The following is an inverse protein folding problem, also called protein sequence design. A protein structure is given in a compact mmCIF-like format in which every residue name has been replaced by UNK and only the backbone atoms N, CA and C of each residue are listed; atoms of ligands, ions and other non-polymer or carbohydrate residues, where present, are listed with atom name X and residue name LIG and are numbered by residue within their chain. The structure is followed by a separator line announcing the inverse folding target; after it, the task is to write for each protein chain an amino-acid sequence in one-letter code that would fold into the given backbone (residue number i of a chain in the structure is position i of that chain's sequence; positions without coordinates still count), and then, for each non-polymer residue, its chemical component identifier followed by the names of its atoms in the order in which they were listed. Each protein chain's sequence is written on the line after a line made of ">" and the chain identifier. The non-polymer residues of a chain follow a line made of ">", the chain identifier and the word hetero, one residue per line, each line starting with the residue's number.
data_IF_745294279285
#
_entry.id   IF_745294279285
#
_cell.length_a   1.000
_cell.length_b   1.000
_cell.length_c   1.000
_cell.angle_alpha   90.00
_cell.angle_beta   90.00
_cell.angle_gamma   90.00
#
_symmetry.space_group_name_H-M   'P 1'
#
loop_
_entity.id
_entity.type
_entity.pdbx_description
1 polymer ?
#
# COMPACT_ATOMS: atom_id res chain seq x y z
N UNK A 1 9.22 0.94 -37.73
CA UNK A 1 7.97 0.58 -36.60
C UNK A 1 6.51 1.42 -37.75
N UNK A 2 5.42 0.81 -37.05
CA UNK A 2 4.06 0.80 -38.01
C UNK A 2 3.35 1.52 -36.77
N UNK A 3 3.28 2.64 -36.28
CA UNK A 3 2.24 3.00 -35.70
C UNK A 3 1.11 4.16 -35.94
N UNK A 4 0.71 2.98 -37.03
CA UNK A 4 -0.49 4.67 -37.85
C UNK A 4 -1.74 4.57 -36.66
N UNK A 5 -2.19 5.60 -37.36
CA UNK A 5 -3.49 5.91 -36.26
C UNK A 5 -4.57 4.95 -35.66
N UNK A 6 -4.69 4.19 -36.36
CA UNK A 6 -5.70 3.22 -36.22
C UNK A 6 -5.10 2.14 -34.85
N UNK A 7 -3.60 1.34 -34.99
CA UNK A 7 -2.74 0.90 -33.61
C UNK A 7 -2.85 1.89 -32.64
N UNK A 8 -2.41 3.12 -32.39
CA UNK A 8 -2.65 4.70 -31.62
C UNK A 8 -3.59 4.33 -30.89
N UNK A 9 -4.90 4.36 -31.72
CA UNK A 9 -6.21 4.43 -31.24
C UNK A 9 -6.36 3.19 -30.51
N UNK A 10 -6.30 2.17 -31.02
CA UNK A 10 -5.92 0.54 -29.98
C UNK A 10 -5.28 0.27 -29.24
N UNK A 11 -4.31 0.59 -29.19
CA UNK A 11 -3.27 1.19 -27.70
C UNK A 11 -4.52 1.78 -26.85
N UNK A 12 -4.58 3.20 -26.98
CA UNK A 12 -5.39 3.84 -26.51
C UNK A 12 -6.48 3.46 -25.46
N UNK A 13 -7.55 2.36 -26.44
CA UNK A 13 -8.26 2.35 -26.19
C UNK A 13 -8.25 1.02 -24.78
N UNK A 14 -7.38 0.35 -25.47
CA UNK A 14 -6.80 -0.80 -24.45
C UNK A 14 -6.15 -0.39 -23.00
N UNK A 15 -5.28 0.91 -23.07
CA UNK A 15 -4.75 1.93 -21.92
C UNK A 15 -5.56 2.27 -21.28
N UNK A 16 -7.31 2.79 -21.68
CA UNK A 16 -8.08 3.30 -20.98
C UNK A 16 -8.91 1.95 -20.30
N UNK A 17 -9.30 1.09 -21.00
CA UNK A 17 -9.59 -0.27 -20.58
C UNK A 17 -8.60 -0.70 -18.77
N UNK A 18 -7.18 -0.63 -19.45
CA UNK A 18 -6.67 -1.08 -17.92
C UNK A 18 -6.85 -0.09 -17.20
N UNK A 19 -6.60 1.23 -16.92
CA UNK A 19 -7.07 2.32 -16.25
C UNK A 19 -8.10 2.15 -15.57
N UNK A 20 -9.26 1.66 -15.89
CA UNK A 20 -10.58 0.92 -15.23
C UNK A 20 -10.12 -0.45 -14.24
N UNK A 21 -9.79 -0.89 -14.91
CA UNK A 21 -9.60 -2.58 -14.70
C UNK A 21 -8.28 -3.29 -14.55
N UNK A 22 -7.35 -3.18 -13.01
CA UNK A 22 -5.92 -2.47 -13.08
C UNK A 22 -5.53 -4.29 -13.38
N UNK A 23 -6.22 -5.48 -13.43
CA UNK A 23 -5.33 -6.42 -13.79
C UNK A 23 -5.47 -6.65 -15.62
N UNK A 24 -5.82 -6.13 -16.05
CA UNK A 24 -5.38 -5.89 -17.61
C UNK A 24 -4.20 -5.17 -18.41
N UNK A 25 -3.23 -4.44 -17.25
CA UNK A 25 -1.97 -3.76 -17.35
C UNK A 25 -1.01 -4.55 -18.03
N UNK A 26 -1.09 -5.95 -18.05
CA UNK A 26 -0.37 -6.99 -18.75
C UNK A 26 -0.63 -7.05 -20.12
N UNK A 27 -1.76 -7.21 -20.78
CA UNK A 27 -2.40 -7.24 -22.02
C UNK A 27 -2.23 -6.02 -21.89
N UNK A 28 -2.37 -4.45 -21.53
CA UNK A 28 -1.95 -3.22 -22.42
C UNK A 28 -0.67 -3.38 -22.68
N UNK A 29 0.30 -3.78 -22.32
CA UNK A 29 1.56 -3.40 -22.24
C UNK A 29 2.14 -4.36 -23.48
N UNK A 30 1.87 -5.63 -23.35
CA UNK A 30 1.70 -6.76 -24.48
C UNK A 30 1.53 -6.19 -25.47
N UNK A 31 0.40 -5.72 -25.76
CA UNK A 31 -0.44 -4.98 -27.11
C UNK A 31 0.73 -3.82 -27.53
N UNK A 32 1.59 -3.18 -26.47
CA UNK A 32 2.45 -1.68 -27.17
C UNK A 32 3.33 -2.58 -27.59
N UNK A 33 3.95 -3.93 -26.37
CA UNK A 33 5.16 -4.95 -27.12
C UNK A 33 5.17 -5.53 -28.90
N UNK A 34 3.93 -5.76 -29.27
CA UNK A 34 3.31 -6.50 -30.18
C UNK A 34 3.12 -4.98 -31.39
N UNK A 35 2.65 -3.87 -31.05
CA UNK A 35 2.77 -2.98 -31.78
C UNK A 35 4.06 -2.08 -32.33
N UNK A 36 4.99 -2.05 -31.56
CA UNK A 36 6.25 -1.68 -31.47
C UNK A 36 7.25 -2.71 -32.07
N UNK A 37 6.86 -3.54 -31.76
CA UNK A 37 7.82 -4.84 -32.37
C UNK A 37 9.04 -5.16 -31.61
N UNK A 38 9.02 -4.29 -30.24
CA UNK A 38 9.38 -4.48 -29.03
C UNK A 38 9.21 -6.02 -28.51
N UNK A 39 10.25 -6.67 -28.48
CA UNK A 39 10.62 -8.49 -27.59
C UNK A 39 9.63 -8.39 -26.16
N UNK A 40 9.78 -7.36 -25.33
CA UNK A 40 8.22 -7.63 -24.14
C UNK A 40 8.75 -5.84 -23.86
N UNK A 41 7.63 -5.43 -23.17
CA UNK A 41 7.38 -4.36 -22.46
C UNK A 41 7.54 -4.52 -21.18
N UNK A 42 7.89 -3.42 -20.26
CA UNK A 42 7.80 -3.32 -18.68
C UNK A 42 7.64 -1.77 -18.66
N UNK A 43 6.11 -1.85 -17.41
CA UNK A 43 6.78 -0.95 -16.73
C UNK A 43 7.31 -0.49 -15.21
N UNK A 44 8.30 0.79 -15.12
CA UNK A 44 8.87 0.71 -14.06
C UNK A 44 8.31 1.99 -13.46
N UNK A 45 8.21 2.09 -11.85
CA UNK A 45 8.96 3.48 -11.58
C UNK A 45 9.82 3.79 -11.62
N UNK A 46 10.14 5.19 -11.49
CA UNK A 46 11.30 5.83 -11.84
C UNK A 46 12.41 5.80 -10.10
N UNK A 47 11.49 5.83 -9.59
CA UNK A 47 11.65 6.07 -7.83
C UNK A 47 12.01 4.59 -7.02
N UNK A 48 12.24 3.88 -6.14
CA UNK A 48 11.97 2.66 -5.35
C UNK A 48 11.43 1.62 -6.39
N UNK A 49 10.90 0.66 -5.99
CA UNK A 49 10.36 -1.01 -7.10
C UNK A 49 8.42 -1.14 -6.02
N UNK A 50 8.44 -1.91 -7.23
CA UNK A 50 6.72 -2.32 -6.69
C UNK A 50 7.05 -3.70 -6.86
N UNK A 51 5.98 -4.82 -6.28
CA UNK A 51 5.76 -6.15 -6.81
C UNK A 51 5.08 -6.09 -7.93
N UNK A 52 4.95 -6.79 -8.50
CA UNK A 52 4.09 -7.36 -9.37
C UNK A 52 4.12 -6.29 -10.80
N UNK A 53 5.06 -5.82 -10.94
CA UNK A 53 5.17 -4.69 -12.70
C UNK A 53 4.35 -4.90 -13.72
N UNK A 54 3.69 -4.63 -14.24
CA UNK A 54 3.11 -4.75 -15.78
C UNK A 54 4.03 -4.81 -16.33
N UNK A 55 4.01 -6.10 -17.13
CA UNK A 55 5.08 -6.49 -18.04
C UNK A 55 4.66 -7.61 -19.02
N UNK A 56 5.39 -7.51 -20.28
CA UNK A 56 4.89 -8.71 -21.18
C UNK A 56 5.50 -10.11 -20.70
N UNK A 57 5.18 -11.18 -20.97
CA UNK A 57 5.57 -12.19 -20.32
C UNK A 57 6.84 -12.88 -20.74
N UNK A 58 7.53 -12.03 -22.19
CA UNK A 58 8.72 -12.18 -22.89
C UNK A 58 9.41 -12.01 -21.45
N UNK A 59 9.22 -10.81 -20.80
CA UNK A 59 10.46 -10.40 -19.85
C UNK A 59 10.53 -10.88 -18.25
N UNK A 60 9.85 -11.78 -18.24
CA UNK A 60 9.79 -12.63 -17.02
C UNK A 60 10.82 -13.10 -16.01
N UNK A 61 11.41 -13.95 -16.71
CA UNK A 61 13.31 -14.25 -16.53
C UNK A 61 13.89 -12.50 -15.75
N UNK A 62 14.01 -11.92 -16.98
CA UNK A 62 14.76 -10.90 -17.12
C UNK A 62 14.32 -9.87 -15.99
N UNK A 63 12.92 -9.32 -15.73
CA UNK A 63 12.69 -8.48 -14.27
C UNK A 63 12.91 -9.26 -13.30
N UNK A 64 12.50 -10.54 -12.85
CA UNK A 64 12.72 -11.51 -11.38
C UNK A 64 14.45 -11.31 -11.39
N UNK A 65 15.42 -11.83 -12.43
CA UNK A 65 16.81 -11.78 -12.30
C UNK A 65 17.50 -10.19 -11.63
N UNK A 66 16.92 -8.85 -12.35
CA UNK A 66 17.38 -7.53 -12.19
C UNK A 66 17.00 -7.13 -11.04
N UNK A 67 16.35 -7.55 -10.22
CA UNK A 67 15.86 -7.41 -8.71
C UNK A 67 16.29 -8.37 -7.77
N UNK A 68 16.62 -9.67 -8.26
CA UNK A 68 17.23 -10.37 -7.28
C UNK A 68 18.48 -10.44 -6.62
N UNK A 69 19.16 -9.82 -8.33
CA UNK A 69 20.88 -9.97 -8.59
C UNK A 69 20.91 -8.80 -8.08
N UNK A 70 20.16 -7.43 -7.68
CA UNK A 70 20.77 -6.49 -7.41
C UNK A 70 21.34 -5.56 -8.31
N UNK A 71 20.92 -6.35 -9.93
CA UNK A 71 20.95 -5.13 -10.42
C UNK A 71 20.49 -3.56 -10.62
N UNK A 72 19.19 -3.86 -10.31
CA UNK A 72 18.62 -2.45 -10.14
C UNK A 72 19.19 -1.53 -9.34
N UNK A 73 20.02 -1.77 -8.72
CA UNK A 73 20.82 -0.67 -8.14
C UNK A 73 22.22 -0.03 -8.39
N UNK A 74 22.38 -0.88 -9.80
CA UNK A 74 23.70 -0.76 -10.70
C UNK A 74 23.36 -0.84 -12.12
N UNK A 75 22.09 -0.03 -12.29
CA UNK A 75 21.43 0.05 -13.69
C UNK A 75 21.73 0.88 -14.56
N UNK A 76 23.03 0.47 -15.69
CA UNK A 76 23.69 1.18 -16.69
C UNK A 76 22.45 2.22 -16.99
N UNK A 77 21.33 2.21 -17.73
CA UNK A 77 20.55 3.30 -17.76
C UNK A 77 20.16 4.20 -17.33
N UNK A 78 20.52 4.09 -16.28
CA UNK A 78 20.07 5.61 -15.33
C UNK A 78 20.60 6.50 -15.82
N UNK A 79 22.02 6.34 -16.69
CA UNK A 79 22.51 7.47 -17.33
C UNK A 79 21.77 8.33 -18.49
N UNK A 80 20.58 7.02 -19.23
CA UNK A 80 19.24 8.40 -19.90
C UNK A 80 18.10 8.93 -19.05
N UNK A 81 18.51 8.97 -17.94
CA UNK A 81 17.33 9.59 -16.96
C UNK A 81 17.38 10.85 -17.44
N UNK A 82 18.21 11.83 -17.63
CA UNK A 82 18.32 12.99 -17.59
C UNK A 82 17.83 13.55 -18.78
N UNK A 83 17.79 12.81 -19.71
CA UNK A 83 17.15 13.28 -21.70
C UNK A 83 16.11 12.77 -21.31
N UNK A 84 15.28 11.53 -20.87
CA UNK A 84 13.98 11.11 -20.52
C UNK A 84 13.23 12.00 -19.88
N UNK A 85 13.88 12.82 -18.49
CA UNK A 85 12.96 14.21 -17.91
C UNK A 85 13.08 15.11 -18.84
N UNK A 86 13.78 15.37 -19.45
CA UNK A 86 13.79 16.19 -20.46
C UNK A 86 12.58 15.78 -21.50
N UNK A 87 12.95 15.19 -22.42
CA UNK A 87 12.33 14.93 -23.87
C UNK A 87 11.22 13.60 -24.16
N UNK A 88 10.92 12.49 -22.59
CA UNK A 88 10.23 11.95 -22.64
C UNK A 88 10.38 10.53 -22.92
N UNK A 89 11.61 10.21 -23.85
CA UNK A 89 12.12 9.75 -24.19
C UNK A 89 13.79 9.64 -24.39
N UNK A 90 14.34 8.31 -23.74
CA UNK A 90 15.79 7.98 -24.40
C UNK A 90 16.05 6.05 -25.08
N UNK A 91 16.80 6.56 -25.68
CA UNK A 91 17.68 5.00 -26.07
C UNK A 91 18.94 4.91 -25.97
N UNK A 92 19.58 3.37 -25.74
CA UNK A 92 20.90 3.18 -25.35
C UNK A 92 21.99 4.10 -25.79
N UNK A 93 21.70 4.43 -27.30
CA UNK A 93 22.58 5.44 -28.12
C UNK A 93 22.67 6.93 -27.78
N UNK A 94 21.82 7.06 -26.75
CA UNK A 94 21.81 8.60 -26.46
C UNK A 94 23.22 8.78 -24.71
N UNK A 95 23.46 6.98 -24.25
CA UNK A 95 24.45 7.37 -23.06
C UNK A 95 25.31 6.11 -23.04
N UNK A 96 25.34 4.83 -24.00
CA UNK A 96 25.82 3.78 -24.00
C UNK A 96 26.99 4.10 -25.48
N UNK A 97 28.15 3.85 -25.58
CA UNK A 97 29.07 3.74 -26.83
C UNK A 97 28.81 1.89 -27.07
N UNK A 98 29.55 1.92 -28.40
CA UNK A 98 28.94 0.77 -28.60
C UNK A 98 30.20 -0.68 -28.11
N UNK A 99 31.09 0.41 -27.84
CA UNK A 99 32.66 -0.22 -26.33
C UNK A 99 31.91 -0.16 -24.89
N UNK A 100 30.88 0.62 -24.58
CA UNK A 100 30.46 0.41 -23.48
C UNK A 100 29.22 -0.58 -23.31
N UNK A 101 28.85 -1.01 -24.52
CA UNK A 101 28.06 -2.03 -24.41
C UNK A 101 28.13 -3.71 -24.47
N UNK A 102 29.78 -3.71 -25.12
CA UNK A 102 30.60 -4.77 -25.06
C UNK A 102 31.04 -4.86 -23.69
N UNK A 103 31.52 -4.02 -23.08
CA UNK A 103 32.33 -4.32 -21.82
C UNK A 103 31.48 -3.79 -20.50
N UNK A 104 30.44 -3.14 -20.38
CA UNK A 104 29.52 -2.98 -19.08
C UNK A 104 28.91 -4.28 -18.09
N UNK A 105 28.98 -4.35 -17.53
CA UNK A 105 28.70 -5.65 -17.10
C UNK A 105 27.25 -6.11 -16.90
N UNK A 106 26.30 -4.91 -16.89
CA UNK A 106 24.88 -4.44 -17.08
C UNK A 106 24.73 -5.02 -18.91
N UNK A 107 25.09 -4.59 -19.72
CA UNK A 107 24.91 -5.00 -20.74
C UNK A 107 25.78 -6.56 -21.52
N UNK A 108 26.60 -6.34 -20.93
CA UNK A 108 27.95 -7.95 -21.46
C UNK A 108 27.09 -9.15 -20.58
N UNK A 109 27.26 -9.28 -19.55
CA UNK A 109 26.77 -10.53 -18.57
C UNK A 109 25.14 -10.64 -18.29
N UNK A 110 24.42 -9.48 -17.91
CA UNK A 110 23.32 -9.00 -17.64
C UNK A 110 22.23 -9.49 -19.18
N UNK A 111 22.23 -8.06 -19.82
CA UNK A 111 21.30 -8.52 -20.62
C UNK A 111 21.56 -8.79 -21.79
N UNK A 112 22.75 -9.96 -22.35
CA UNK A 112 23.31 -10.27 -23.26
C UNK A 112 22.86 -12.30 -22.55
N UNK A 113 22.96 -12.46 -21.36
CA UNK A 113 22.83 -13.98 -21.19
C UNK A 113 21.75 -13.78 -21.31
N UNK A 114 20.29 -13.30 -21.41
CA UNK A 114 19.22 -13.19 -21.95
C UNK A 114 18.52 -12.91 -23.12
N UNK A 115 19.42 -12.69 -24.05
CA UNK A 115 18.92 -12.18 -25.36
C UNK A 115 19.05 -10.98 -26.00
N UNK A 116 18.83 -9.97 -24.67
CA UNK A 116 18.11 -8.57 -25.11
C UNK A 116 19.67 -7.90 -25.37
N UNK A 117 19.48 -6.54 -25.66
CA UNK A 117 20.52 -5.53 -26.15
C UNK A 117 20.50 -4.05 -25.99
N UNK A 118 18.84 -3.65 -26.54
CA UNK A 118 18.42 -2.67 -27.04
C UNK A 118 17.32 -2.08 -26.51
N UNK A 119 16.94 -1.39 -25.50
CA UNK A 119 15.93 -0.59 -25.18
C UNK A 119 15.68 0.98 -25.53
N UNK A 120 14.52 1.37 -25.19
CA UNK A 120 13.83 2.46 -25.30
C UNK A 120 12.77 2.89 -24.07
N UNK A 121 13.12 3.83 -23.58
CA UNK A 121 12.61 4.06 -22.55
C UNK A 121 11.15 5.77 -22.59
N UNK A 122 10.14 5.32 -22.07
CA UNK A 122 9.42 6.42 -22.35
C UNK A 122 9.04 6.48 -20.81
N UNK A 123 8.89 8.11 -20.80
CA UNK A 123 8.05 8.59 -19.16
C UNK A 123 6.69 8.89 -19.40
N UNK A 124 6.09 8.33 -18.46
CA UNK A 124 4.93 8.02 -18.19
C UNK A 124 4.58 8.99 -16.50
N UNK A 125 4.38 9.95 -16.53
CA UNK A 125 3.54 10.68 -15.32
C UNK A 125 2.25 10.10 -14.80
N UNK A 126 1.88 9.79 -13.38
CA UNK A 126 1.02 9.47 -12.41
C UNK A 126 0.73 10.16 -11.51
N UNK A 127 0.30 11.65 -11.52
CA UNK A 127 0.53 11.83 -10.30
C UNK A 127 1.69 12.45 -10.25
N UNK A 128 2.00 12.59 -9.09
CA UNK A 128 3.23 12.69 -8.14
C UNK A 128 4.43 11.66 -8.71
N UNK A 129 3.86 10.52 -9.25
CA UNK A 129 4.75 9.53 -9.75
C UNK A 129 5.35 9.34 -10.96
N UNK A 130 6.56 9.34 -11.55
CA UNK A 130 7.24 9.17 -12.55
C UNK A 130 7.52 7.81 -12.70
N UNK A 131 7.13 6.91 -14.14
CA UNK A 131 6.87 5.45 -14.56
C UNK A 131 7.84 5.86 -15.83
N UNK A 132 8.55 4.98 -16.13
CA UNK A 132 9.56 4.45 -17.13
C UNK A 132 8.73 3.50 -17.81
N UNK A 133 8.09 3.22 -19.08
CA UNK A 133 7.93 2.66 -19.77
C UNK A 133 8.87 1.84 -20.60
N UNK A 134 9.44 0.82 -20.25
CA UNK A 134 11.00 0.39 -20.55
C UNK A 134 10.53 -0.67 -21.81
N UNK A 135 10.76 -0.74 -23.17
CA UNK A 135 10.20 -1.23 -24.84
C UNK A 135 12.37 -1.99 -24.28
N UNK A 136 12.14 -3.48 -24.79
CA UNK A 136 13.20 -4.31 -24.65
C UNK A 136 13.36 -5.17 -26.30
N UNK A 137 14.25 -4.51 -26.88
CA UNK A 137 14.73 -5.66 -28.29
C UNK A 137 16.19 -6.00 -27.84
N UNK A 138 16.16 -7.42 -28.70
CA UNK A 138 16.65 -8.45 -28.65
C UNK A 138 18.18 -7.75 -29.72
N UNK A 139 19.02 -8.22 -29.61
CA UNK A 139 20.39 -8.17 -30.77
C UNK A 139 20.46 -8.39 -31.59
N UNK A 140 19.34 -9.36 -32.68
CA UNK A 140 18.75 -9.43 -33.98
C UNK A 140 18.00 -8.51 -34.26
N UNK A 141 17.32 -7.87 -33.50
CA UNK A 141 16.24 -6.71 -33.59
C UNK A 141 16.92 -5.15 -33.92
N UNK A 142 18.15 -5.18 -33.17
CA UNK A 142 19.02 -4.08 -33.83
C UNK A 142 18.46 -2.99 -32.95
N UNK A 143 19.28 -1.50 -32.87
CA UNK A 143 18.81 -0.54 -32.32
C UNK A 143 17.47 0.39 -32.80
N UNK A 144 17.14 1.20 -31.90
CA UNK A 144 16.02 1.92 -32.18
C UNK A 144 16.77 2.96 -33.46
N UNK A 145 16.26 3.26 -34.51
CA UNK A 145 16.33 4.04 -35.48
C UNK A 145 15.90 5.34 -34.87
N UNK A 146 16.37 6.44 -35.63
CA UNK A 146 15.46 7.85 -35.58
C UNK A 146 13.93 7.56 -36.25
N UNK A 147 13.84 7.13 -37.08
CA UNK A 147 12.19 6.61 -37.49
C UNK A 147 11.49 6.12 -36.16
N UNK A 148 12.13 4.77 -35.54
CA UNK A 148 11.56 4.58 -34.16
C UNK A 148 11.15 5.28 -33.29
N UNK A 149 12.05 6.03 -32.77
CA UNK A 149 12.10 7.47 -31.81
C UNK A 149 10.83 8.16 -31.98
N UNK A 150 10.42 8.76 -33.07
CA UNK A 150 9.55 9.45 -33.85
C UNK A 150 8.43 8.75 -33.25
N UNK A 151 7.99 7.15 -34.28
CA UNK A 151 7.21 6.89 -33.80
C UNK A 151 6.73 6.91 -32.13
N UNK A 152 7.19 6.05 -31.20
CA UNK A 152 7.54 5.96 -30.19
C UNK A 152 6.83 6.96 -29.41
N UNK A 153 7.12 8.38 -29.38
CA UNK A 153 6.75 9.59 -29.40
C UNK A 153 5.73 9.75 -28.96
N UNK A 154 4.90 9.38 -30.06
CA UNK A 154 3.37 9.18 -30.40
C UNK A 154 2.96 8.54 -29.51
N UNK A 155 2.70 8.11 -28.48
CA UNK A 155 2.44 6.99 -28.20
C UNK A 155 2.58 7.56 -26.18
N UNK A 156 3.37 8.84 -25.77
CA UNK A 156 3.27 9.73 -24.74
C UNK A 156 2.40 10.27 -24.27
N UNK A 157 1.43 11.04 -25.40
CA UNK A 157 0.00 11.17 -25.33
C UNK A 157 -0.85 10.48 -24.19
N UNK A 158 -1.03 9.25 -24.95
CA UNK A 158 -1.93 8.18 -24.97
C UNK A 158 -1.89 7.62 -23.53
N UNK A 159 -0.71 7.16 -23.43
CA UNK A 159 0.26 6.49 -21.91
C UNK A 159 -0.15 7.55 -21.05
N UNK A 160 0.17 8.81 -21.00
CA UNK A 160 0.19 9.84 -19.88
C UNK A 160 -1.37 10.33 -19.45
N UNK A 161 -2.61 9.63 -20.72
CA UNK A 161 -3.68 9.91 -20.24
C UNK A 161 -4.51 9.37 -19.62
N UNK A 162 -3.84 7.95 -19.74
CA UNK A 162 -4.12 6.59 -19.20
C UNK A 162 -3.84 6.36 -18.12
N UNK A 163 -2.79 6.69 -17.45
CA UNK A 163 -2.05 7.11 -16.81
C UNK A 163 -2.52 8.32 -15.71
N UNK A 164 -3.07 9.06 -16.22
CA UNK A 164 -3.44 10.35 -15.19
C UNK A 164 -5.20 10.04 -14.95
N UNK A 165 -5.94 8.97 -15.82
CA UNK A 165 -7.02 8.29 -15.87
C UNK A 165 -6.97 7.27 -14.42
N UNK A 166 -5.87 6.51 -14.48
CA UNK A 166 -5.04 5.26 -13.82
C UNK A 166 -5.33 6.07 -12.28
N UNK A 167 -4.48 7.48 -12.08
CA UNK A 167 -4.34 8.14 -10.93
C UNK A 167 -5.51 8.90 -10.53
N UNK A 168 -6.41 9.42 -11.18
CA UNK A 168 -7.76 9.96 -10.61
C UNK A 168 -8.84 8.95 -9.93
N UNK A 169 -9.09 8.02 -10.90
CA UNK A 169 -9.22 6.50 -10.28
C UNK A 169 -8.97 6.36 -8.66
N UNK A 170 -7.79 5.71 -8.62
CA UNK A 170 -7.27 5.56 -7.67
C UNK A 170 -7.10 6.40 -5.92
N UNK A 171 -7.29 7.82 -6.30
CA UNK A 171 -7.44 9.42 -5.69
C UNK A 171 -8.84 8.65 -4.98
N UNK A 172 -9.85 8.87 -6.06
CA UNK A 172 -11.41 8.44 -5.45
C UNK A 172 -12.03 7.36 -4.64
N UNK A 173 -10.80 6.03 -5.20
CA UNK A 173 -10.79 5.09 -4.15
C UNK A 173 -10.55 4.61 -3.25
N UNK A 174 -9.08 5.95 -3.03
CA UNK A 174 -8.31 5.91 -1.56
C UNK A 174 -9.59 6.87 -0.98
N UNK A 175 -10.14 7.59 -1.02
CA UNK A 175 -11.64 9.05 -0.51
C UNK A 175 -12.29 7.99 0.02
N UNK A 176 -13.00 7.03 -0.85
CA UNK A 176 -13.80 5.94 -0.35
C UNK A 176 -13.30 5.27 0.91
N UNK A 177 -12.25 4.48 0.99
CA UNK A 177 -11.68 4.25 1.79
C UNK A 177 -11.46 4.61 2.82
N UNK A 178 -10.58 5.93 3.21
CA UNK A 178 -10.56 6.69 3.95
C UNK A 178 -12.04 7.50 4.73
N UNK A 179 -13.16 7.16 4.07
CA UNK A 179 -14.45 7.61 4.58
C UNK A 179 -14.75 6.26 5.03
N UNK A 180 -14.93 5.11 4.44
CA UNK A 180 -15.01 3.94 5.51
C UNK A 180 -13.88 4.05 7.03
N UNK A 181 -12.94 4.11 6.95
CA UNK A 181 -11.97 3.98 8.07
C UNK A 181 -12.42 5.27 9.12
N UNK A 182 -12.66 6.43 8.70
CA UNK A 182 -13.37 7.27 9.75
C UNK A 182 -14.54 6.65 10.51
N UNK A 183 -16.05 6.29 9.53
CA UNK A 183 -16.91 5.96 9.86
C UNK A 183 -16.93 4.96 10.74
N UNK A 184 -16.32 4.33 10.75
CA UNK A 184 -15.72 2.72 11.99
C UNK A 184 -14.73 3.19 12.68
N UNK A 185 -14.25 4.40 12.75
CA UNK A 185 -13.56 5.26 13.85
C UNK A 185 -12.11 4.74 13.92
N UNK A 186 -11.87 3.85 13.28
CA UNK A 186 -10.50 2.61 12.83
C UNK A 186 -9.10 3.80 12.72
N UNK A 187 -8.43 3.81 14.16
CA UNK A 187 -7.23 4.09 14.37
C UNK A 187 -6.01 4.02 13.17
N UNK A 188 -5.90 4.14 11.96
CA UNK A 188 -5.34 3.58 10.61
C UNK A 188 -4.69 4.85 9.86
N UNK A 189 -3.75 4.34 9.08
CA UNK A 189 -2.96 5.19 8.28
C UNK A 189 -2.67 4.46 7.02
N UNK A 190 -3.06 5.12 5.53
CA UNK A 190 -3.00 4.92 4.40
C UNK A 190 -1.34 4.91 3.90
N UNK A 191 -0.71 3.88 3.79
CA UNK A 191 0.43 3.92 3.37
C UNK A 191 0.80 4.21 1.35
N UNK A 192 1.94 4.62 1.56
CA UNK A 192 2.39 4.75 0.28
C UNK A 192 3.14 3.83 -0.53
N UNK A 193 3.81 3.21 -1.62
CA UNK A 193 4.77 2.31 -2.31
C UNK A 193 6.37 2.49 -1.74
N UNK A 194 6.12 3.30 -1.00
CA UNK A 194 7.63 3.30 0.03
C UNK A 194 7.36 3.36 1.56
N UNK A 195 6.50 3.29 2.01
CA UNK A 195 6.09 3.12 3.45
C UNK A 195 5.61 4.61 3.83
N UNK A 196 5.36 5.60 3.02
CA UNK A 196 5.14 6.77 3.23
C UNK A 196 3.43 7.29 3.95
N UNK A 197 3.12 7.74 4.83
CA UNK A 197 1.40 7.80 4.69
C UNK A 197 1.24 8.72 4.60
N UNK A 198 0.15 8.67 3.54
CA UNK A 198 -0.76 9.20 2.47
C UNK A 198 -1.84 9.96 2.90
N UNK A 199 -2.62 9.15 4.12
CA UNK A 199 -3.84 9.43 4.67
C UNK A 199 -3.44 9.23 6.37
N UNK A 200 -3.81 9.84 7.26
CA UNK A 200 -4.18 9.12 8.72
C UNK A 200 -5.99 9.14 8.67
N UNK A 201 -6.47 8.35 9.47
CA UNK A 201 -7.88 8.95 9.97
C UNK A 201 -7.56 9.85 11.26
N UNK A 202 -8.42 10.14 11.63
CA UNK A 202 -8.68 11.32 12.69
C UNK A 202 -8.70 10.81 13.86
N UNK A 203 -8.73 9.07 14.08
CA UNK A 203 -8.49 8.12 15.46
C UNK A 203 -7.04 7.79 15.50
N UNK A 204 -6.31 7.76 14.30
CA UNK A 204 -5.04 7.71 14.46
C UNK A 204 -4.71 8.91 14.68
N UNK A 205 -4.86 10.12 14.37
CA UNK A 205 -3.75 11.20 14.95
C UNK A 205 -4.65 11.97 16.33
N UNK A 206 -5.44 11.28 16.62
CA UNK A 206 -5.46 11.57 18.13
C UNK A 206 -4.39 10.95 19.26
N UNK A 207 -3.93 9.62 18.37
CA UNK A 207 -2.78 9.17 19.35
C UNK A 207 -1.05 9.49 18.67
N UNK A 208 -1.14 10.69 17.54
CA UNK A 208 0.69 10.99 17.84
C UNK A 208 0.90 11.64 19.14
N UNK A 209 2.24 11.85 18.92
CA UNK A 209 2.78 12.59 19.99
C UNK A 209 4.01 11.96 20.56
N UNK A 210 4.33 12.16 21.83
CA UNK A 210 5.61 11.78 22.22
C UNK A 210 5.95 10.24 21.47
N UNK A 211 5.36 9.20 21.96
CA UNK A 211 5.37 8.14 21.20
C UNK A 211 5.38 7.49 20.58
N UNK A 212 4.22 8.11 19.39
CA UNK A 212 4.66 7.75 18.01
C UNK A 212 4.18 9.27 16.83
N UNK A 213 4.75 9.25 15.90
CA UNK A 213 4.46 10.43 15.14
C UNK A 213 4.55 10.36 13.56
N UNK A 214 4.42 11.08 12.80
CA UNK A 214 4.45 10.65 11.37
C UNK A 214 5.77 12.13 11.12
N UNK A 215 7.04 11.97 10.78
CA UNK A 215 8.03 12.67 10.37
C UNK A 215 8.46 12.57 9.06
N UNK A 216 8.32 13.22 7.85
CA UNK A 216 8.74 13.72 6.80
C UNK A 216 7.74 12.96 5.91
N UNK A 217 6.63 12.20 6.30
CA UNK A 217 5.56 11.11 6.00
C UNK A 217 6.00 9.73 6.10
N UNK A 218 7.32 9.58 7.30
CA UNK A 218 7.22 8.52 8.15
C UNK A 218 6.66 8.28 9.29
N UNK A 219 6.45 7.09 9.41
CA UNK A 219 5.68 6.69 10.97
C UNK A 219 7.40 6.42 11.83
N UNK A 220 7.05 7.24 13.12
CA UNK A 220 8.27 6.72 13.72
C UNK A 220 7.69 6.98 15.10
N UNK A 221 8.29 6.30 15.51
CA UNK A 221 8.77 6.40 17.68
C UNK A 221 10.00 7.23 18.18
N UNK A 222 9.59 8.64 18.30
CA UNK A 222 10.25 9.42 18.60
C UNK A 222 11.43 8.38 19.84
N UNK A 223 10.96 8.01 21.02
CA UNK A 223 11.23 7.64 22.03
C UNK A 223 12.35 6.11 21.90
N UNK A 224 12.28 5.42 20.89
CA UNK A 224 12.73 4.25 20.57
C UNK A 224 13.23 4.00 19.12
N UNK A 225 14.10 3.99 18.81
CA UNK A 225 14.97 4.08 17.90
C UNK A 225 14.86 2.51 17.05
N UNK A 226 14.91 1.76 17.60
CA UNK A 226 14.51 0.12 17.40
C UNK A 226 13.19 -0.17 17.13
N UNK A 227 12.07 0.23 17.91
CA UNK A 227 10.82 -0.21 18.00
C UNK A 227 10.61 0.51 16.53
N UNK A 228 11.40 2.22 15.54
CA UNK A 228 10.71 2.69 14.47
C UNK A 228 12.16 1.99 13.53
N UNK A 229 12.74 1.17 13.89
CA UNK A 229 13.34 0.02 12.63
C UNK A 229 12.23 -1.04 12.31
N UNK A 230 11.54 -1.83 13.76
CA UNK A 230 10.67 -2.77 13.74
C UNK A 230 9.36 -2.61 12.65
N UNK A 231 9.08 -1.56 13.06
CA UNK A 231 8.09 -0.83 12.13
C UNK A 231 8.29 -0.71 11.24
N UNK A 232 9.69 0.10 10.34
CA UNK A 232 9.68 0.20 9.16
C UNK A 232 9.76 -0.89 8.39
N UNK A 233 10.60 -2.31 8.76
CA UNK A 233 10.81 -3.80 8.42
C UNK A 233 9.40 -4.19 8.38
N UNK A 234 8.54 -3.46 8.89
CA UNK A 234 6.90 -4.12 9.55
C UNK A 234 5.76 -3.90 8.11
N UNK A 235 6.23 -2.45 7.55
CA UNK A 235 5.54 -1.73 6.54
C UNK A 235 6.52 -2.53 5.59
N UNK A 236 7.58 -2.71 5.29
CA UNK A 236 8.23 -3.58 4.39
C UNK A 236 7.67 -4.44 4.56
N UNK A 237 7.30 -5.57 4.65
CA UNK A 237 6.91 -6.65 4.71
C UNK A 237 5.46 -6.65 3.87
N UNK A 238 4.56 -5.89 4.78
CA UNK A 238 3.17 -5.52 3.97
C UNK A 238 3.56 -5.29 2.20
N UNK A 239 4.11 -4.20 2.13
CA UNK A 239 4.35 -3.72 0.87
C UNK A 239 5.20 -4.89 -0.31
N UNK A 240 5.80 -5.17 0.76
CA UNK A 240 6.58 -6.66 -0.61
C UNK A 240 6.17 -7.98 -0.45
N UNK A 241 5.02 -8.54 -0.35
CA UNK A 241 4.60 -9.46 0.16
C UNK A 241 3.58 -10.00 -1.01
N UNK A 242 4.76 -11.05 -1.42
CA UNK A 242 3.60 -11.72 -3.06
C UNK A 242 2.25 -11.85 -2.76
N UNK A 243 1.81 -11.31 -4.10
CA UNK A 243 0.50 -11.26 -4.34
C UNK A 243 -0.29 -12.56 -4.41
N UNK A 244 0.65 -13.71 -4.34
CA UNK A 244 -0.09 -15.07 -4.69
C UNK A 244 0.52 -15.96 -3.15
N UNK A 245 1.19 -15.22 -2.84
CA UNK A 245 2.18 -15.57 -1.51
C UNK A 245 1.36 -15.59 -0.20
N UNK A 246 1.16 -16.73 0.72
CA UNK A 246 0.04 -16.78 2.21
C UNK A 246 1.09 -15.48 2.79
N UNK A 247 0.55 -14.57 3.21
CA UNK A 247 1.20 -13.22 3.80
C UNK A 247 1.59 -13.93 5.33
N UNK A 248 2.70 -14.30 5.66
CA UNK A 248 3.03 -14.69 6.88
C UNK A 248 2.17 -13.98 8.14
N UNK A 249 1.66 -13.81 8.65
CA UNK A 249 1.27 -12.65 9.27
C UNK A 249 2.24 -12.39 10.11
N UNK A 250 2.79 -11.52 10.47
CA UNK A 250 3.94 -10.98 11.21
C UNK A 250 3.19 -10.76 12.14
N UNK A 251 4.17 -11.00 13.69
CA UNK A 251 3.40 -10.19 14.67
C UNK A 251 3.23 -9.25 14.81
N UNK A 252 2.60 -8.17 15.34
CA UNK A 252 2.41 -6.84 15.25
C UNK A 252 3.84 -5.87 15.99
N UNK A 253 4.18 -4.79 15.65
CA UNK A 253 5.07 -3.91 16.63
C UNK A 253 4.49 -3.83 17.54
N UNK A 254 4.62 -3.58 19.08
CA UNK A 254 4.20 -2.83 20.00
C UNK A 254 5.03 -1.63 20.66
N UNK A 255 4.64 -0.76 20.40
CA UNK A 255 4.74 0.53 21.10
C UNK A 255 5.01 0.94 22.25
N UNK A 256 5.49 0.67 23.12
CA UNK A 256 5.45 1.02 24.70
C UNK A 256 5.56 2.25 25.18
N UNK A 257 4.21 2.87 26.09
CA UNK A 257 4.27 4.01 26.66
C UNK A 257 4.66 4.51 28.00
N UNK A 258 4.79 5.92 28.01
CA UNK A 258 4.69 5.95 29.76
C UNK A 258 3.68 6.15 30.43
N UNK A 259 3.26 5.76 31.47
CA UNK A 259 1.84 5.84 31.98
C UNK A 259 1.18 5.38 31.19
N UNK A 260 0.61 4.75 29.86
CA UNK A 260 -0.16 4.64 29.56
C UNK A 260 0.27 2.94 28.69
N UNK A 261 -1.49 1.90 28.41
CA UNK A 261 -0.85 0.60 28.03
C UNK A 261 -0.26 0.82 26.25
N UNK A 262 0.47 -0.42 25.86
CA UNK A 262 1.14 0.06 24.74
C UNK A 262 -0.22 0.20 23.27
N UNK A 263 0.37 0.14 22.04
CA UNK A 263 0.02 0.44 21.52
C UNK A 263 0.33 -0.68 20.46
N UNK A 264 -0.29 -1.32 19.75
CA UNK A 264 0.00 -2.51 18.95
C UNK A 264 -0.62 -2.06 17.17
N UNK A 265 0.69 -2.41 16.55
CA UNK A 265 0.41 -1.53 15.41
C UNK A 265 0.68 -2.84 13.89
N UNK A 266 -0.57 -2.74 13.01
CA UNK A 266 -0.19 -3.68 11.82
C UNK A 266 -0.29 -3.41 10.67
N UNK A 267 0.41 -3.72 9.68
CA UNK A 267 0.57 -2.83 8.67
C UNK A 267 -0.09 -4.64 7.22
N UNK A 268 -0.66 -4.33 7.04
CA UNK A 268 -0.88 -5.05 5.57
C UNK A 268 -1.09 -4.65 4.40
N UNK A 269 -1.14 -5.19 3.41
CA UNK A 269 -1.28 -4.97 2.07
C UNK A 269 -2.91 -5.06 1.36
N UNK A 270 -2.88 -4.05 0.92
CA UNK A 270 -4.06 -3.51 -0.06
C UNK A 270 -4.55 -4.88 -1.06
N UNK A 271 -4.62 -5.59 -0.93
CA UNK A 271 -4.46 -6.67 -2.18
C UNK A 271 -5.99 -6.58 -2.61
N UNK A 272 -6.31 -6.63 -3.95
CA UNK A 272 -7.21 -6.57 -4.68
C UNK A 272 -8.66 -5.62 -4.43
N UNK A 273 -8.05 -4.40 -3.76
CA UNK A 273 -8.93 -3.50 -4.16
C UNK A 273 -9.08 -2.53 -5.40
N UNK A 274 -8.80 -3.14 -6.39
CA UNK A 274 -7.83 -2.06 -7.87
C UNK A 274 -7.12 -1.35 -7.69
N UNK A 275 -6.59 -1.47 -6.87
CA UNK A 275 -4.85 -0.38 -6.51
C UNK A 275 -3.89 -0.97 -6.62
N UNK A 276 -3.27 -0.93 -7.84
CA UNK A 276 -2.55 -1.93 -8.27
C UNK A 276 -1.30 -1.82 -9.03
N UNK A 277 -1.51 -0.35 -9.31
CA UNK A 277 -0.25 0.34 -10.00
C UNK A 277 0.29 2.07 -9.70
N UNK A 278 -1.13 2.80 -10.32
CA UNK A 278 -1.41 4.02 -10.25
C UNK A 278 -1.99 5.03 -9.08
N UNK A 279 -2.49 4.47 -8.47
CA UNK A 279 -3.02 4.67 -6.54
C UNK A 279 -2.12 5.53 -6.05
N UNK A 280 -0.79 4.81 -5.86
CA UNK A 280 -0.12 5.11 -5.09
C UNK A 280 0.00 4.38 -3.60
N UNK A 281 -1.19 3.96 -3.29
CA UNK A 281 -1.28 3.31 -2.01
C UNK A 281 -1.15 2.06 -1.73
N UNK A 282 -0.69 1.31 -1.17
CA UNK A 282 -0.32 0.09 -1.21
C UNK A 282 -0.23 -0.91 -0.15
N UNK A 283 -0.62 -0.52 1.25
CA UNK A 283 -0.60 -1.04 2.61
C UNK A 283 -1.25 -0.11 3.71
N UNK A 284 -2.56 -0.84 4.49
CA UNK A 284 -3.07 -0.09 5.53
C UNK A 284 -2.12 -0.96 6.81
N UNK A 285 -1.66 0.57 7.48
CA UNK A 285 -1.40 0.23 9.04
C UNK A 285 -2.36 0.56 9.74
N UNK A 286 -2.98 -0.47 10.75
CA UNK A 286 -4.08 -0.20 11.69
C UNK A 286 -3.15 -0.20 13.34
N UNK A 287 -3.90 0.88 14.09
CA UNK A 287 -3.36 1.06 15.13
C UNK A 287 -4.50 0.30 16.48
N UNK A 288 -4.09 -0.63 17.36
CA UNK A 288 -5.02 -0.43 18.42
C UNK A 288 -3.75 -0.37 19.16
N UNK A 289 -5.29 0.76 20.07
CA UNK A 289 -5.15 0.93 21.10
C UNK A 289 -5.60 0.61 23.03
N UNK A 290 -4.61 -0.14 23.65
CA UNK A 290 -4.99 -1.27 24.56
C UNK A 290 -5.78 -0.37 25.97
N UNK A 291 -5.21 1.33 25.84
CA UNK A 291 -6.30 2.16 26.90
C UNK A 291 -7.28 2.24 26.73
N UNK A 292 -7.61 1.93 24.82
CA UNK A 292 -9.19 2.50 24.46
C UNK A 292 -10.18 1.62 25.37
N UNK A 293 -10.51 1.25 26.19
CA UNK A 293 -11.40 0.96 27.01
C UNK A 293 -12.52 0.80 25.73
N UNK A 294 -13.23 0.23 24.65
CA UNK A 294 -13.99 -0.11 23.66
C UNK A 294 -15.55 0.98 24.39
N UNK A 295 -15.48 2.15 24.07
CA UNK A 295 -16.47 3.13 24.95
C UNK A 295 -17.70 1.90 24.66
N UNK A 296 -18.44 1.11 25.78
CA UNK A 296 -20.07 0.42 25.58
C UNK A 296 -20.95 1.57 24.75
N UNK A 297 -21.33 1.26 23.90
CA UNK A 297 -22.10 2.11 23.13
C UNK A 297 -23.60 1.93 24.38
N UNK A 298 -23.73 2.84 24.70
CA UNK A 298 -25.28 2.18 25.80
C UNK A 298 -26.11 2.09 25.37
N UNK A 299 -26.56 2.62 23.95
CA UNK A 299 -27.51 2.26 23.24
C UNK A 299 -27.61 0.75 22.69
N UNK A 300 -26.58 0.27 22.28
CA UNK A 300 -26.01 -1.06 22.17
C UNK A 300 -26.22 -2.19 22.95
N UNK A 301 -26.13 -1.20 24.12
CA UNK A 301 -26.11 -2.34 25.74
C UNK A 301 -27.80 -2.46 25.59
N UNK A 302 -28.01 -1.44 25.36
CA UNK A 302 -30.01 -0.86 26.18
C UNK A 302 -30.23 -2.20 25.37
N UNK A 303 -30.06 -2.23 23.53
CA UNK A 303 -30.67 -2.62 21.87
C UNK A 303 -30.81 -3.89 22.41
N UNK A 304 -29.25 -4.70 22.55
CA UNK A 304 -28.91 -6.18 22.36
C UNK A 304 -29.26 -6.82 23.84
N UNK A 305 -29.19 -6.30 25.35
CA UNK A 305 -29.53 -7.22 26.39
C UNK A 305 -30.18 -6.19 27.30
N UNK A 306 -31.07 -4.77 27.23
CA UNK A 306 -32.34 -4.30 27.54
C UNK A 306 -31.46 -3.58 28.90
N UNK A 307 -30.48 -3.76 28.58
CA UNK A 307 -29.42 -2.77 30.06
C UNK A 307 -30.48 -1.20 30.02
N UNK A 308 -30.42 -0.56 31.41
CA UNK A 308 -31.01 0.61 31.76
C UNK A 308 -29.86 1.71 31.61
N UNK A 309 -29.85 2.63 31.11
CA UNK A 309 -28.65 3.72 31.34
C UNK A 309 -27.43 3.33 32.79
N UNK A 310 -28.00 3.02 33.69
CA UNK A 310 -27.62 3.13 35.27
C UNK A 310 -27.07 1.77 35.37
N UNK A 311 -27.20 0.67 34.30
CA UNK A 311 -26.85 -0.72 34.29
C UNK A 311 -25.52 -0.68 33.48
N UNK A 312 -25.58 0.12 32.22
CA UNK A 312 -24.62 0.46 31.06
C UNK A 312 -23.39 1.16 31.96
N UNK A 313 -23.39 2.71 32.28
CA UNK A 313 -22.71 2.68 33.28
C UNK A 313 -21.90 1.85 34.72
N UNK A 314 -22.46 0.98 34.73
CA UNK A 314 -21.60 -0.07 35.89
C UNK A 314 -20.90 -0.93 35.24
N UNK A 315 -21.76 -1.48 33.69
CA UNK A 315 -20.88 -2.47 32.87
C UNK A 315 -19.68 -1.53 32.57
N UNK A 316 -19.28 -0.31 32.11
CA UNK A 316 -18.41 0.72 31.56
C UNK A 316 -17.45 0.92 32.70
N UNK A 317 -17.99 1.45 33.83
CA UNK A 317 -17.23 1.15 34.86
C UNK A 317 -16.07 -0.20 35.46
N UNK A 318 -16.88 -1.12 34.59
CA UNK A 318 -16.40 -2.57 35.33
C UNK A 318 -15.48 -3.18 34.26
N UNK A 319 -15.85 -2.41 32.65
CA UNK A 319 -14.48 -3.05 31.66
C UNK A 319 -13.17 -1.66 31.48
N UNK A 320 -13.63 -0.64 32.30
CA UNK A 320 -12.66 0.49 32.74
C UNK A 320 -11.56 -0.62 33.58
N UNK A 321 -11.92 -2.10 34.31
CA UNK A 321 -11.13 -2.13 35.07
C UNK A 321 -11.53 -2.45 36.69
N UNK A 322 -12.48 -1.19 37.19
CA UNK A 322 -12.24 -0.99 38.28
C UNK A 322 -13.20 -2.39 38.93
N UNK A 323 -13.20 -2.43 40.02
CA UNK A 323 -13.43 -3.34 41.37
C UNK A 323 -14.92 -2.85 41.58
N UNK A 324 -15.91 -3.82 42.14
CA UNK A 324 -16.85 -3.56 42.38
C UNK A 324 -17.65 -2.28 43.85
N UNK A 325 -16.29 -2.43 44.24
CA UNK A 325 -16.68 -0.89 45.41
C UNK A 325 -16.00 0.41 44.73
N UNK A 326 -15.09 -0.19 43.56
CA UNK A 326 -14.75 1.47 43.46
C UNK A 326 -15.85 1.99 42.15
N UNK A 327 -16.62 0.88 41.14
CA UNK A 327 -17.75 1.42 41.13
C UNK A 327 -19.20 1.84 41.43
N UNK A 328 -18.87 1.64 43.03
CA UNK A 328 -20.02 1.83 43.97
C UNK A 328 -19.73 3.06 44.29
N UNK A 329 -18.96 3.17 44.75
CA UNK A 329 -18.58 5.07 44.79
C UNK A 329 -18.31 6.23 43.88
N UNK A 330 -17.92 5.54 42.71
CA UNK A 330 -18.13 6.62 41.62
C UNK A 330 -18.63 6.57 40.92
N UNK A 331 -19.67 5.47 41.14
CA UNK A 331 -21.35 6.07 40.73
C UNK A 331 -22.12 6.83 41.50
N UNK A 332 -21.51 6.76 42.84
CA UNK A 332 -22.46 7.11 44.00
C UNK A 332 -23.71 6.15 44.79
N UNK A 333 -23.05 4.80 44.31
CA UNK A 333 -24.05 3.93 44.63
C UNK A 333 -23.46 2.63 46.12
N UNK A 334 -24.49 2.11 46.78
CA UNK A 334 -23.87 1.42 47.77
C UNK A 334 -23.62 0.11 47.67
N UNK A 335 -22.60 -0.72 48.25
CA UNK A 335 -21.97 -1.60 47.35
C UNK A 335 -22.92 -2.75 47.50
N UNK A 336 -23.88 -2.41 48.40
CA UNK A 336 -25.33 -3.73 48.06
C UNK A 336 -26.16 -3.07 47.08
N UNK A 337 -26.68 -1.65 46.36
CA UNK A 337 -27.06 -1.19 45.17
C UNK A 337 -26.79 -1.97 44.23
N UNK A 338 -25.14 -1.52 43.96
CA UNK A 338 -24.13 -2.20 42.99
C UNK A 338 -24.51 -3.78 42.80
N UNK A 339 -24.27 -4.27 43.56
CA UNK A 339 -24.24 -6.00 43.84
C UNK A 339 -25.74 -6.19 43.19
N UNK A 340 -26.84 -5.37 43.72
CA UNK A 340 -28.43 -5.80 43.22
C UNK A 340 -28.18 -5.41 41.64
N UNK A 341 -27.21 -4.08 40.99
CA UNK A 341 -27.62 -4.15 39.43
C UNK A 341 -26.75 -5.56 38.89
N UNK A 342 -25.72 -5.80 39.56
CA UNK A 342 -25.07 -6.81 39.32
C UNK A 342 -25.89 -8.29 38.67
N UNK A 343 -26.49 -8.61 39.00
CA UNK A 343 -27.20 -9.72 39.33
C UNK A 343 -28.31 -9.65 38.74
N UNK A 344 -29.08 -8.20 38.52
CA UNK A 344 -30.11 -7.82 37.08
C UNK A 344 -29.24 -7.69 35.80
N UNK A 345 -28.30 -7.42 35.94
CA UNK A 345 -27.23 -7.50 34.13
C UNK A 345 -26.86 -8.77 34.27
N UNK A 346 -26.44 -10.14 34.78
CA UNK A 346 -26.17 -11.21 34.89
C UNK A 346 -27.35 -12.17 33.98
N UNK A 347 -28.62 -11.89 34.85
CA UNK A 347 -30.00 -12.20 34.25
C UNK A 347 -29.76 -11.69 32.57
N UNK A 348 -30.05 -10.66 32.26
CA UNK A 348 -29.89 -10.09 31.48
C UNK A 348 -29.12 -9.97 30.33
N UNK A 349 -27.85 -10.52 30.13
CA UNK A 349 -26.82 -11.25 29.56
C UNK A 349 -26.64 -12.43 29.53
N UNK A 350 -27.15 -13.20 30.20
CA UNK A 350 -27.41 -14.60 30.62
C UNK A 350 -25.65 -15.16 30.57
N UNK A 351 -25.64 -14.76 31.90
CA UNK A 351 -24.06 -15.20 32.65
C UNK A 351 -24.01 -15.24 33.84
N UNK A 352 -23.25 -15.49 34.20
CA UNK A 352 -23.20 -15.86 35.82
C UNK A 352 -22.27 -15.68 36.63
N UNK A 353 -21.11 -14.81 36.28
CA UNK A 353 -20.08 -14.47 37.19
C UNK A 353 -20.05 -13.03 36.22
N UNK A 354 -19.48 -11.70 36.96
CA UNK A 354 -18.27 -11.09 36.66
C UNK A 354 -17.42 -11.13 35.89
N UNK A 355 -16.75 -12.19 35.72
CA UNK A 355 -15.37 -12.56 34.70
C UNK A 355 -16.20 -13.17 33.57
N UNK A 356 -17.51 -13.77 33.18
CA UNK A 356 -18.14 -14.06 32.42
C UNK A 356 -18.71 -12.79 31.92
N UNK A 357 -19.44 -12.25 32.82
CA UNK A 357 -19.99 -10.97 31.70
C UNK A 357 -18.97 -10.25 31.38
N UNK A 358 -18.00 -9.67 31.62
CA UNK A 358 -16.65 -9.06 30.91
C UNK A 358 -16.42 -10.06 29.68
N UNK A 359 -16.10 -10.94 29.54
CA UNK A 359 -15.72 -11.67 28.58
C UNK A 359 -16.79 -11.20 27.10
N UNK A 360 -17.90 -11.85 27.73
CA UNK A 360 -19.21 -11.52 26.82
C UNK A 360 -19.03 -9.90 26.09
N UNK A 361 -18.95 -9.31 27.15
CA UNK A 361 -18.87 -7.76 26.64
C UNK A 361 -17.32 -7.32 26.00
N UNK A 362 -16.25 -7.90 26.28
CA UNK A 362 -15.28 -7.78 25.37
C UNK A 362 -15.52 -7.98 23.81
N UNK A 363 -15.87 -9.64 23.87
CA UNK A 363 -16.45 -9.74 22.67
C UNK A 363 -16.81 -8.96 21.81
N UNK A 364 -18.38 -8.61 21.94
CA UNK A 364 -19.27 -7.71 21.26
C UNK A 364 -18.79 -6.94 20.76
N UNK A 365 -17.42 -5.96 21.44
CA UNK A 365 -16.97 -5.05 21.47
C UNK A 365 -15.71 -4.51 20.52
N UNK A 366 -15.21 -5.98 20.04
CA UNK A 366 -13.75 -6.11 19.49
C UNK A 366 -12.25 -6.01 20.42
N UNK A 367 -12.67 -6.15 21.78
CA UNK A 367 -11.53 -5.89 22.61
C UNK A 367 -10.91 -7.44 22.87
#
# INVERSE_FOLDING_TARGET
>A
MDLDDETLQDIENSLVTSALQSHDWDKAVAKIATSTGARGVVAIPLKGRVPGLPMSASLDGLVDGYFREGWSKNDYRVRGVPKLLRTGLFVDQDYATPDAMRSEPFYADYLHSHGFQWSAGLMVQAGDDAWVMMMQRTIQQGAYTVDDQIALRRLIAPLNRAAQLAHSLGEARLTGIADALETVRSPSLLLDRTGRVLRASSSAERLFGPDLNVRLGELVVPSDAQATARLRAHIAAALWSDPQGVSLSRAPVVVRRVAKRPLTLRAQPLRKAGLEYFDGCRAILTITDLNASGELDGDVLKTSYGLTPREAELCHSLLAGHSTKECADRLGMSIHTTRTHLKKIFVKTDTDSQTELMIVLSRHFGL
#
